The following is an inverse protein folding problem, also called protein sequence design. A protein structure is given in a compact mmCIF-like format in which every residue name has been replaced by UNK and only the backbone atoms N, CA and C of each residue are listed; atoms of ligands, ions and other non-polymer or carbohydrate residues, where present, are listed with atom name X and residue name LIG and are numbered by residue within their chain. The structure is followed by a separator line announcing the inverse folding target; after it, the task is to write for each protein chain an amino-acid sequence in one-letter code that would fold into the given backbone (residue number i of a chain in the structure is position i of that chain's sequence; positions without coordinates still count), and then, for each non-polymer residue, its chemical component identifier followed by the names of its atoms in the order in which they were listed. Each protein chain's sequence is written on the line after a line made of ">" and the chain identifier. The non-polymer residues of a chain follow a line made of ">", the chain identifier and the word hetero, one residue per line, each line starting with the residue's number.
data_IF_929302002278
#
_entry.id   IF_929302002278
#
_cell.length_a   1.000
_cell.length_b   1.000
_cell.length_c   1.000
_cell.angle_alpha   90.00
_cell.angle_beta   90.00
_cell.angle_gamma   90.00
#
_symmetry.space_group_name_H-M   'P 1'
#
loop_
_entity.id
_entity.type
_entity.pdbx_description
1 polymer ?
#
# COMPACT_ATOMS: atom_id res chain seq x y z
N UNK A 1 16.48 9.66 -21.90
CA UNK A 1 16.89 8.23 -21.96
C UNK A 1 15.95 7.31 -21.17
N UNK A 2 15.57 5.86 -21.91
CA UNK A 2 14.49 5.04 -21.67
C UNK A 2 15.29 4.00 -20.64
N UNK A 3 15.05 3.88 -19.71
CA UNK A 3 15.62 2.57 -19.02
C UNK A 3 14.26 1.98 -19.09
N UNK A 4 15.04 0.49 -18.78
CA UNK A 4 14.70 -1.18 -18.99
C UNK A 4 15.35 -2.25 -18.16
N UNK A 5 14.10 -2.60 -17.19
CA UNK A 5 14.58 -3.56 -16.38
C UNK A 5 13.87 -5.17 -16.81
N UNK A 6 15.08 -6.03 -16.36
CA UNK A 6 14.21 -7.26 -16.57
C UNK A 6 13.61 -7.89 -15.45
N UNK A 7 12.46 -8.69 -15.60
CA UNK A 7 12.29 -9.41 -14.02
C UNK A 7 12.81 -10.51 -13.62
N UNK A 8 12.69 -10.49 -12.77
CA UNK A 8 13.28 -11.86 -11.52
C UNK A 8 12.35 -13.10 -11.83
N UNK A 9 11.92 -13.19 -12.22
CA UNK A 9 10.60 -14.20 -12.04
C UNK A 9 11.37 -15.86 -13.20
N UNK A 10 12.60 -15.57 -13.81
CA UNK A 10 13.34 -16.95 -13.91
C UNK A 10 13.99 -16.99 -12.52
N UNK A 11 13.36 -16.57 -11.23
CA UNK A 11 14.65 -16.51 -9.70
C UNK A 11 13.79 -18.05 -9.43
N UNK A 12 12.68 -18.79 -9.02
CA UNK A 12 12.32 -19.99 -8.34
C UNK A 12 13.11 -21.37 -9.07
N UNK A 13 13.33 -21.49 -10.30
CA UNK A 13 13.70 -22.96 -11.73
C UNK A 13 14.87 -22.52 -11.20
N UNK A 14 15.59 -21.57 -11.57
CA UNK A 14 17.68 -21.72 -11.55
C UNK A 14 18.83 -21.75 -11.31
N UNK A 15 18.57 -20.97 -9.41
CA UNK A 15 19.51 -20.48 -8.88
C UNK A 15 19.78 -20.50 -7.24
N UNK A 16 21.09 -21.78 -7.23
CA UNK A 16 21.46 -21.99 -6.10
C UNK A 16 22.03 -21.05 -5.75
N UNK A 17 22.78 -19.84 -6.25
CA UNK A 17 23.82 -18.69 -6.40
C UNK A 17 23.16 -17.42 -6.13
N UNK A 18 23.46 -16.70 -5.03
CA UNK A 18 23.15 -15.43 -4.56
C UNK A 18 22.12 -14.60 -5.59
N UNK A 19 21.29 -14.16 -5.08
CA UNK A 19 20.41 -13.51 -5.10
C UNK A 19 20.64 -12.30 -5.82
N UNK A 20 20.46 -11.09 -6.58
CA UNK A 20 20.45 -10.44 -7.33
C UNK A 20 20.41 -9.41 -6.43
N UNK A 21 20.80 -7.87 -5.94
CA UNK A 21 20.61 -7.16 -5.00
C UNK A 21 18.82 -6.51 -5.30
N UNK A 22 18.18 -6.62 -4.29
CA UNK A 22 16.62 -5.53 -4.65
C UNK A 22 17.47 -4.70 -3.89
N UNK A 23 17.05 -3.23 -5.19
CA UNK A 23 17.73 -1.74 -4.83
C UNK A 23 16.40 -0.79 -5.24
N UNK A 24 16.34 0.32 -5.16
CA UNK A 24 15.01 0.94 -4.77
C UNK A 24 14.79 0.90 -6.49
N UNK A 25 15.06 0.70 -7.85
CA UNK A 25 14.95 0.10 -9.26
C UNK A 25 14.67 -0.79 -9.30
N UNK A 26 14.51 -2.37 -8.61
CA UNK A 26 14.48 -3.56 -9.32
C UNK A 26 12.99 -3.80 -8.13
N UNK A 27 13.58 -3.15 -6.96
CA UNK A 27 12.16 -3.40 -6.13
C UNK A 27 10.68 -2.70 -6.55
N UNK A 28 10.76 -1.37 -7.30
CA UNK A 28 9.91 -0.77 -7.91
C UNK A 28 9.27 -1.67 -8.82
N UNK A 29 9.26 -2.88 -9.17
CA UNK A 29 9.00 -2.83 -10.32
C UNK A 29 7.73 -3.04 -10.32
N UNK A 30 6.58 -3.29 -9.79
CA UNK A 30 5.27 -3.02 -9.55
C UNK A 30 4.79 -2.46 -8.90
N UNK A 31 5.57 -0.96 -8.65
CA UNK A 31 5.23 -0.02 -8.84
C UNK A 31 4.35 0.84 -10.37
N UNK A 32 2.95 0.45 -10.36
CA UNK A 32 2.40 1.21 -11.78
C UNK A 32 2.64 2.20 -12.07
N UNK A 33 2.85 3.36 -11.38
CA UNK A 33 3.21 4.77 -11.95
C UNK A 33 4.44 5.08 -11.97
N UNK A 34 5.38 3.61 -12.01
CA UNK A 34 6.86 4.11 -12.25
C UNK A 34 7.14 3.19 -13.01
N UNK A 35 6.55 1.62 -13.30
CA UNK A 35 7.19 0.83 -14.01
C UNK A 35 5.86 0.82 -15.08
N UNK A 36 6.73 0.32 -16.34
CA UNK A 36 4.76 -0.15 -17.19
C UNK A 36 5.84 -1.33 -17.65
N UNK A 37 5.02 -2.55 -18.01
CA UNK A 37 5.60 -3.74 -18.36
C UNK A 37 5.30 -3.41 -19.73
N UNK A 38 6.04 -3.45 -20.70
CA UNK A 38 6.12 -3.86 -22.39
C UNK A 38 6.31 -5.00 -23.10
N UNK A 39 6.70 -6.49 -21.84
CA UNK A 39 6.87 -7.25 -23.00
C UNK A 39 7.01 -8.46 -21.63
N UNK A 40 5.95 -9.66 -22.05
CA UNK A 40 6.74 -10.84 -21.19
C UNK A 40 6.71 -12.16 -22.43
N UNK A 41 7.87 -12.22 -22.31
CA UNK A 41 8.35 -13.68 -22.36
C UNK A 41 8.11 -15.17 -21.26
N UNK A 42 7.31 -16.48 -22.14
CA UNK A 42 7.86 -17.43 -21.37
C UNK A 42 7.71 -18.37 -22.54
N UNK A 43 8.25 -19.48 -22.16
CA UNK A 43 9.16 -20.78 -22.45
C UNK A 43 8.93 -21.92 -22.12
N UNK A 44 7.55 -22.18 -21.39
CA UNK A 44 7.74 -23.17 -20.22
C UNK A 44 8.53 -23.37 -19.03
N UNK A 45 10.26 -23.24 -19.30
CA UNK A 45 10.98 -23.54 -18.13
C UNK A 45 11.18 -22.04 -17.51
N UNK A 46 11.13 -20.68 -18.71
CA UNK A 46 11.35 -19.59 -18.08
C UNK A 46 9.94 -18.01 -18.36
N UNK A 47 10.20 -17.40 -17.09
CA UNK A 47 8.43 -16.34 -17.04
C UNK A 47 9.56 -15.48 -17.01
N UNK A 48 9.57 -14.16 -18.15
CA UNK A 48 9.71 -12.98 -17.47
C UNK A 48 9.17 -11.88 -17.87
N UNK A 49 9.37 -10.44 -17.41
CA UNK A 49 8.72 -9.22 -17.99
C UNK A 49 9.87 -8.01 -18.23
N UNK A 50 9.44 -7.16 -19.39
CA UNK A 50 10.50 -6.31 -19.61
C UNK A 50 9.66 -4.39 -18.92
N UNK A 51 9.96 -4.26 -17.90
CA UNK A 51 9.06 -2.91 -17.34
C UNK A 51 10.41 -1.68 -18.23
N UNK A 52 9.36 -0.75 -18.57
CA UNK A 52 9.98 0.74 -18.60
C UNK A 52 9.69 1.67 -17.67
N UNK A 53 10.98 2.40 -17.50
CA UNK A 53 10.90 2.95 -16.22
C UNK A 53 10.52 4.09 -16.72
N UNK A 54 9.30 4.67 -16.17
CA UNK A 54 8.60 5.95 -16.38
C UNK A 54 9.28 7.17 -15.36
N UNK A 55 10.13 7.54 -15.53
CA UNK A 55 11.18 8.59 -14.96
C UNK A 55 11.20 8.44 -13.43
N UNK A 56 11.99 7.38 -12.83
CA UNK A 56 12.18 7.02 -11.65
C UNK A 56 11.98 8.16 -10.70
N UNK A 57 12.55 9.25 -10.53
CA UNK A 57 12.21 10.59 -9.74
C UNK A 57 10.82 10.91 -9.91
N UNK A 58 9.75 10.74 -10.55
CA UNK A 58 8.60 10.84 -10.33
C UNK A 58 8.30 10.54 -8.57
N UNK A 59 8.74 9.48 -8.01
CA UNK A 59 8.49 9.10 -6.36
C UNK A 59 8.78 9.69 -5.88
N UNK A 60 10.01 10.94 -6.34
CA UNK A 60 10.28 12.56 -5.36
C UNK A 60 9.13 13.25 -5.15
N UNK A 61 7.84 13.20 -6.37
CA UNK A 61 6.73 14.39 -6.55
C UNK A 61 5.68 14.02 -5.97
N UNK A 62 4.71 15.22 -5.33
CA UNK A 62 3.51 14.80 -4.98
C UNK A 62 2.61 14.88 -5.88
N UNK A 63 1.64 13.28 -5.93
CA UNK A 63 0.87 13.29 -6.93
C UNK A 63 -0.34 14.24 -7.08
N UNK A 64 -0.54 14.65 -8.61
CA UNK A 64 -1.50 15.89 -8.74
C UNK A 64 -3.38 14.84 -8.01
N UNK A 65 -3.99 15.84 -7.24
CA UNK A 65 -5.01 15.36 -6.78
C UNK A 65 -5.24 14.40 -5.59
N UNK A 66 -4.00 14.80 -4.51
CA UNK A 66 -4.38 13.86 -3.20
C UNK A 66 -5.54 14.86 -2.40
N UNK A 67 -5.69 14.40 -1.53
CA UNK A 67 -6.24 14.77 -0.30
C UNK A 67 -5.52 14.54 0.56
N UNK A 68 -4.94 15.66 1.05
CA UNK A 68 -4.03 15.95 2.21
C UNK A 68 -4.51 15.29 3.61
N UNK A 69 -3.48 14.66 4.08
CA UNK A 69 -3.82 14.48 5.67
C UNK A 69 -4.94 15.02 6.25
N UNK A 70 -5.55 14.96 6.92
CA UNK A 70 -6.68 15.84 7.59
C UNK A 70 -5.51 15.88 9.30
N UNK A 71 -5.20 14.43 9.60
CA UNK A 71 -4.44 14.27 10.77
C UNK A 71 -2.92 14.04 10.47
N UNK A 72 -1.64 15.33 11.17
CA UNK A 72 -1.23 14.81 10.80
C UNK A 72 0.01 13.68 11.42
N UNK A 73 0.30 12.31 10.98
CA UNK A 73 0.92 11.55 11.87
C UNK A 73 2.18 11.07 11.46
N UNK A 74 2.88 10.64 11.78
CA UNK A 74 4.48 10.65 12.08
C UNK A 74 4.94 9.50 12.82
N UNK A 75 5.31 8.14 11.66
CA UNK A 75 6.02 7.07 11.99
C UNK A 75 7.42 7.59 11.71
N UNK A 76 8.45 6.36 12.43
CA UNK A 76 10.09 6.54 12.53
C UNK A 76 10.25 6.07 11.29
N UNK A 77 9.65 6.01 10.02
CA UNK A 77 10.38 5.32 8.47
C UNK A 77 9.29 6.29 7.75
N UNK A 78 8.78 7.31 8.19
CA UNK A 78 7.71 8.16 7.14
C UNK A 78 6.60 9.06 7.85
N UNK A 79 5.27 9.65 7.04
CA UNK A 79 3.81 10.01 7.78
C UNK A 79 3.38 9.54 6.50
N UNK A 80 1.71 9.71 6.84
CA UNK A 80 0.52 10.06 5.57
C UNK A 80 0.71 11.46 4.96
N UNK A 81 0.86 11.51 4.13
CA UNK A 81 1.20 12.78 3.37
C UNK A 81 -0.69 13.25 2.78
N UNK A 82 -1.50 11.90 2.24
CA UNK A 82 -2.68 12.02 2.01
C UNK A 82 -3.17 10.81 1.38
N UNK A 83 -4.54 10.90 0.87
CA UNK A 83 -4.94 9.95 0.31
C UNK A 83 -5.63 10.09 -0.87
N UNK A 84 -6.53 9.08 -1.35
CA UNK A 84 -7.66 9.78 -3.15
C UNK A 84 -8.66 8.49 -2.27
N UNK A 85 -9.62 8.38 -2.44
CA UNK A 85 -10.84 7.78 -2.99
C UNK A 85 -11.14 7.47 -3.98
N UNK A 86 -11.44 6.71 -4.58
CA UNK A 86 -11.91 6.61 -6.07
C UNK A 86 -13.09 5.53 -5.96
N UNK A 87 -14.55 5.92 -6.59
CA UNK A 87 -15.68 5.40 -6.40
C UNK A 87 -16.59 6.07 -5.14
N UNK A 88 -17.98 5.78 -5.12
CA UNK A 88 -18.43 6.16 -4.37
C UNK A 88 -17.98 5.47 -2.68
N UNK A 89 -18.54 5.98 -1.72
CA UNK A 89 -18.07 5.22 -0.19
C UNK A 89 -19.45 4.30 0.24
N UNK A 90 -19.42 3.08 -0.53
CA UNK A 90 -20.08 2.11 -0.33
C UNK A 90 -19.89 0.91 -0.87
N UNK A 91 -19.89 -0.01 0.33
CA UNK A 91 -19.37 -1.08 0.66
C UNK A 91 -20.37 -2.22 0.34
N UNK A 92 -19.93 -3.37 0.29
CA UNK A 92 -20.40 -4.68 -0.64
C UNK A 92 -21.56 -4.45 -1.57
N UNK A 93 -21.58 -3.38 -2.65
CA UNK A 93 -21.63 -3.28 -3.70
C UNK A 93 -20.80 -3.90 -4.90
N UNK A 94 -21.39 -4.54 -6.14
CA UNK A 94 -20.68 -4.49 -7.31
C UNK A 94 -19.12 -4.08 -7.88
N UNK A 95 -19.08 -2.88 -7.63
CA UNK A 95 -17.90 -2.15 -7.39
C UNK A 95 -17.59 -2.02 -6.17
N UNK A 96 -16.55 -2.42 -6.08
CA UNK A 96 -15.77 -1.81 -4.50
C UNK A 96 -14.96 -1.01 -4.93
N UNK A 97 -15.06 0.21 -3.31
CA UNK A 97 -14.44 1.40 -3.36
C UNK A 97 -12.86 1.19 -3.96
N UNK A 98 -12.15 1.88 -3.85
CA UNK A 98 -10.42 2.17 -3.91
C UNK A 98 -9.70 3.45 -3.30
N UNK A 99 -9.60 2.94 -2.24
CA UNK A 99 -8.26 4.23 -1.37
C UNK A 99 -7.22 3.83 -1.39
N UNK A 100 -6.52 5.16 -2.20
CA UNK A 100 -4.78 4.86 -2.05
C UNK A 100 -4.34 5.58 -0.96
N UNK A 101 -3.31 5.34 -0.31
CA UNK A 101 -2.46 6.04 0.88
C UNK A 101 -1.44 6.77 -0.09
N UNK A 102 -0.80 7.45 0.07
CA UNK A 102 0.30 8.21 0.08
C UNK A 102 1.33 8.68 0.88
N UNK A 103 2.36 7.90 1.33
CA UNK A 103 3.54 7.80 2.48
C UNK A 103 4.37 8.82 1.95
N UNK A 104 5.13 9.35 2.39
CA UNK A 104 6.00 10.52 2.68
C UNK A 104 7.55 9.78 3.32
N UNK A 105 7.96 9.05 2.64
CA UNK A 105 9.45 8.19 3.37
C UNK A 105 10.18 9.49 4.44
N UNK A 106 10.79 8.68 5.41
CA UNK A 106 11.78 9.68 6.02
C UNK A 106 13.69 8.83 6.06
N UNK A 107 12.65 7.73 5.37
CA UNK A 107 14.00 6.93 5.04
C UNK A 107 14.24 4.97 5.05
N UNK A 108 14.50 4.99 4.83
CA UNK A 108 14.38 3.00 4.88
C UNK A 108 14.00 2.72 6.81
N UNK A 109 13.08 2.22 6.48
CA UNK A 109 12.61 1.60 7.69
C UNK A 109 13.64 0.35 8.49
N UNK A 110 13.45 0.59 9.80
CA UNK A 110 14.95 -1.29 10.19
C UNK A 110 14.27 -2.13 10.18
N UNK A 111 13.21 -2.18 10.07
CA UNK A 111 12.54 -4.23 9.91
C UNK A 111 11.31 -4.05 8.47
N UNK A 112 11.05 -4.90 8.37
CA UNK A 112 9.92 -4.87 7.10
C UNK A 112 8.47 -4.43 7.24
N UNK A 113 7.79 -3.80 7.37
CA UNK A 113 6.58 -3.01 7.97
C UNK A 113 5.10 -3.67 7.21
N UNK A 114 4.33 -3.99 7.85
CA UNK A 114 2.75 -4.08 6.74
C UNK A 114 1.77 -3.35 7.55
N UNK A 115 1.43 -2.72 6.42
CA UNK A 115 0.51 -1.90 6.52
C UNK A 115 -1.07 -2.59 7.43
N UNK A 116 -1.93 -2.04 8.05
CA UNK A 116 -3.30 -2.45 8.08
C UNK A 116 -4.08 -1.16 7.87
N UNK A 117 -5.39 -1.90 7.06
CA UNK A 117 -6.11 -1.02 6.66
C UNK A 117 -7.68 -1.66 7.32
N UNK A 118 -8.16 -1.10 8.96
CA UNK A 118 -8.98 -1.88 9.54
C UNK A 118 -10.12 -1.11 8.71
N UNK A 119 -11.41 -1.74 8.86
CA UNK A 119 -13.00 -1.51 8.84
C UNK A 119 -13.76 -1.56 10.18
N UNK A 120 -13.71 -0.20 10.62
CA UNK A 120 -14.75 -0.18 12.07
C UNK A 120 -16.23 0.06 12.12
N UNK A 121 -16.95 -0.57 12.59
CA UNK A 121 -18.32 0.23 12.77
C UNK A 121 -18.31 1.61 13.67
N UNK A 122 -19.78 2.08 13.58
CA UNK A 122 -19.82 3.27 14.36
C UNK A 122 -19.80 3.19 15.58
N UNK A 123 -19.33 2.38 16.60
CA UNK A 123 -19.05 2.05 18.09
C UNK A 123 -17.44 1.34 18.16
N UNK A 124 -16.58 1.31 16.97
CA UNK A 124 -15.14 1.61 16.75
C UNK A 124 -15.12 -0.37 17.08
N UNK A 125 -15.89 -1.14 16.95
CA UNK A 125 -15.61 -2.54 16.54
C UNK A 125 -14.74 -2.46 15.37
N UNK A 126 -13.64 -3.24 15.36
CA UNK A 126 -13.42 -4.28 14.40
C UNK A 126 -14.09 -5.35 13.22
N UNK A 127 -14.63 -4.70 12.12
CA UNK A 127 -15.41 -5.38 11.27
C UNK A 127 -14.66 -6.13 10.46
N UNK A 128 -13.55 -6.03 9.42
CA UNK A 128 -12.77 -6.65 8.49
C UNK A 128 -11.28 -5.89 8.36
N UNK A 129 -10.65 -6.75 8.24
CA UNK A 129 -9.06 -5.48 7.90
C UNK A 129 -8.47 -5.97 6.06
N UNK A 130 -7.68 -4.93 6.00
CA UNK A 130 -6.80 -5.43 4.63
C UNK A 130 -5.77 -5.06 4.91
N UNK A 131 -4.86 -6.33 5.29
CA UNK A 131 -3.36 -5.95 5.59
C UNK A 131 -2.70 -6.66 4.29
N UNK A 132 -1.73 -5.98 4.48
CA UNK A 132 -0.36 -5.88 3.26
C UNK A 132 0.66 -5.13 3.28
N UNK A 133 1.65 -5.57 2.79
CA UNK A 133 3.05 -4.82 2.50
C UNK A 133 3.03 -3.30 1.70
N UNK A 134 3.50 -2.53 2.20
CA UNK A 134 3.35 -1.38 1.24
C UNK A 134 3.69 -1.31 -0.56
N UNK A 135 3.08 -0.58 -1.05
CA UNK A 135 2.92 -1.00 -2.78
C UNK A 135 2.89 -2.22 -3.60
N UNK A 136 2.22 -2.93 -2.70
CA UNK A 136 1.35 -4.43 -3.38
C UNK A 136 0.99 -4.42 -4.72
N UNK A 137 1.51 -5.42 -5.42
CA UNK A 137 1.20 -5.94 -6.61
C UNK A 137 0.96 -7.22 -6.81
N UNK A 138 0.69 -7.41 -8.25
CA UNK A 138 0.58 -8.98 -8.46
C UNK A 138 1.52 -10.15 -7.90
N UNK A 139 2.86 -9.55 -7.91
CA UNK A 139 3.71 -10.59 -7.54
C UNK A 139 4.54 -10.21 -7.06
N UNK A 140 4.69 -9.27 -6.16
CA UNK A 140 5.49 -8.80 -4.95
C UNK A 140 5.08 -7.31 -4.69
N UNK A 141 5.91 -6.67 -3.40
CA UNK A 141 5.73 -5.48 -2.52
C UNK A 141 7.26 -4.71 -2.59
N UNK A 142 7.11 -3.74 -2.41
CA UNK A 142 7.38 -2.88 -2.29
C UNK A 142 8.31 -2.31 -0.79
N UNK A 143 9.42 -3.41 -0.75
CA UNK A 143 9.74 -3.29 0.96
C UNK A 143 10.45 -1.79 1.93
N UNK A 144 9.43 -1.95 3.03
CA UNK A 144 9.47 -0.42 3.71
C UNK A 144 11.39 -0.01 4.18
N UNK A 145 12.11 -1.26 3.99
CA UNK A 145 14.09 -1.09 4.34
C UNK A 145 14.13 -0.61 2.38
N UNK A 146 13.98 -0.30 1.20
CA UNK A 146 14.37 0.09 0.40
C UNK A 146 13.74 1.70 0.28
N UNK A 147 13.00 2.41 0.93
CA UNK A 147 12.58 4.07 0.81
C UNK A 147 13.72 4.80 1.20
N UNK A 148 13.59 5.74 0.36
CA UNK A 148 14.63 6.82 0.30
C UNK A 148 13.75 8.00 0.77
N UNK A 149 14.67 9.03 1.85
CA UNK A 149 13.91 10.29 1.71
C UNK A 149 13.51 11.20 0.84
N UNK A 150 11.97 11.67 1.04
CA UNK A 150 11.69 12.40 0.57
C UNK A 150 11.06 11.53 -0.48
N UNK A 151 11.23 10.27 -0.56
CA UNK A 151 10.36 9.21 -1.57
C UNK A 151 8.84 9.47 -1.13
N UNK A 152 7.95 9.08 -1.92
CA UNK A 152 6.69 9.34 -2.38
C UNK A 152 6.29 7.79 -2.32
N UNK A 153 5.16 7.23 -1.23
CA UNK A 153 5.50 5.68 -1.60
C UNK A 153 3.62 5.46 -1.72
N UNK A 154 2.96 5.30 -2.85
CA UNK A 154 1.61 5.07 -3.00
C UNK A 154 1.36 3.15 -2.94
N UNK A 155 0.16 3.27 -2.30
CA UNK A 155 -0.14 1.87 -1.35
C UNK A 155 -1.61 1.86 -2.40
N UNK A 156 -1.90 1.17 -3.05
CA UNK A 156 -3.71 0.91 -3.57
C UNK A 156 -4.11 0.12 -2.73
N UNK A 157 -5.38 0.51 -2.17
CA UNK A 157 -6.05 -0.46 -1.30
C UNK A 157 -7.63 -1.06 -2.14
N UNK A 158 -8.36 -2.12 -2.56
CA UNK A 158 -9.38 -1.96 -2.89
C UNK A 158 -10.15 -2.89 -2.04
N UNK A 159 -11.42 -2.44 -1.37
CA UNK A 159 -11.97 -2.24 -0.52
C UNK A 159 -12.95 -3.39 -0.52
N UNK A 160 -12.89 -4.71 -1.10
CA UNK A 160 -13.75 -5.97 -0.96
C UNK A 160 -13.66 -6.45 -0.28
N UNK A 161 -15.01 -6.92 0.31
CA UNK A 161 -15.59 -7.48 1.24
C UNK A 161 -15.48 -8.85 1.81
N UNK A 162 -14.91 -9.57 2.31
CA UNK A 162 -14.61 -10.80 2.42
C UNK A 162 -15.91 -11.49 2.74
N UNK A 163 -16.25 -13.02 1.95
CA UNK A 163 -17.57 -13.63 1.99
C UNK A 163 -18.72 -13.97 3.09
N UNK A 164 -17.65 -14.05 4.44
CA UNK A 164 -18.22 -14.22 5.71
C UNK A 164 -18.12 -12.96 6.19
N UNK A 165 -18.20 -11.49 5.87
CA UNK A 165 -18.75 -10.04 6.74
C UNK A 165 -19.59 -9.78 5.75
N UNK A 166 -20.69 -9.32 7.31
CA UNK A 166 -22.15 -9.06 7.02
C UNK A 166 -22.40 -7.61 7.61
N UNK A 167 -22.30 -6.55 6.83
CA UNK A 167 -22.63 -5.29 7.17
C UNK A 167 -23.92 -4.83 7.57
N UNK A 168 -23.92 -4.21 8.41
CA UNK A 168 -25.64 -3.80 9.19
C UNK A 168 -25.83 -2.55 8.14
N UNK A 169 -27.27 -2.84 8.07
CA UNK A 169 -27.80 -1.69 7.08
C UNK A 169 -28.04 -0.51 8.18
N UNK A 170 -27.96 1.18 7.46
CA UNK A 170 -27.94 1.54 8.23
C UNK A 170 -26.68 2.53 9.11
N UNK A 171 -25.56 1.33 9.16
CA UNK A 171 -24.49 1.97 9.50
C UNK A 171 -23.30 2.28 9.24
N UNK A 172 -22.83 3.31 9.56
CA UNK A 172 -21.35 4.13 9.38
C UNK A 172 -20.05 3.41 9.60
N UNK A 173 -19.15 2.98 8.44
CA UNK A 173 -17.94 2.42 8.61
C UNK A 173 -16.97 3.58 8.15
N UNK A 174 -15.79 3.64 9.09
CA UNK A 174 -14.60 4.34 9.34
C UNK A 174 -13.74 3.51 8.85
N UNK A 175 -12.51 3.93 8.05
CA UNK A 175 -11.18 3.66 8.02
C UNK A 175 -10.34 3.92 9.40
N UNK A 176 -9.38 2.71 9.61
CA UNK A 176 -8.27 3.15 10.48
C UNK A 176 -7.00 2.48 9.61
N UNK A 177 -5.91 3.16 10.13
CA UNK A 177 -4.86 2.57 9.48
C UNK A 177 -3.72 2.67 10.12
N UNK A 178 -2.53 1.88 9.94
CA UNK A 178 -0.98 2.12 10.60
C UNK A 178 -0.28 0.95 10.36
N UNK A 179 0.46 0.49 11.53
CA UNK A 179 1.19 -0.36 10.85
C UNK A 179 2.51 -0.98 11.99
N UNK A 180 2.45 -2.33 11.58
CA UNK A 180 3.04 -3.49 12.63
C UNK A 180 3.99 -4.46 11.86
N UNK A 181 4.76 -4.66 12.56
CA UNK A 181 5.74 -5.72 12.27
C UNK A 181 5.42 -7.50 12.21
N UNK A 182 4.81 -7.45 10.63
CA UNK A 182 4.68 -8.94 10.80
C UNK A 182 5.45 -9.97 10.79
N UNK A 183 6.65 -9.76 10.91
CA UNK A 183 7.81 -10.84 10.54
C UNK A 183 8.40 -11.50 12.41
N UNK A 184 8.44 -9.88 13.28
CA UNK A 184 8.74 -10.75 14.34
C UNK A 184 7.57 -11.14 15.32
N UNK A 185 7.06 -9.72 16.19
CA UNK A 185 6.13 -10.39 17.18
C UNK A 185 4.71 -9.39 16.77
N UNK A 186 4.57 -9.15 15.98
CA UNK A 186 3.33 -8.18 15.56
C UNK A 186 3.07 -7.02 16.34
N UNK A 187 3.60 -6.47 16.47
CA UNK A 187 3.58 -5.69 17.63
C UNK A 187 3.37 -3.97 16.55
N UNK A 188 2.35 -3.60 16.90
CA UNK A 188 2.21 -2.32 16.51
C UNK A 188 3.11 -1.00 16.09
N UNK A 189 3.33 -0.25 15.19
CA UNK A 189 4.35 0.05 15.24
C UNK A 189 3.75 1.91 16.14
N UNK A 190 4.19 2.54 16.80
CA UNK A 190 3.42 4.03 17.43
C UNK A 190 4.41 5.25 16.59
N UNK A 191 3.33 5.83 16.34
CA UNK A 191 2.99 7.03 15.13
C UNK A 191 2.94 8.19 16.41
N UNK A 192 3.32 9.04 16.25
CA UNK A 192 3.56 11.04 16.97
C UNK A 192 2.32 11.46 16.04
N UNK A 193 1.21 12.08 16.74
CA UNK A 193 0.25 13.36 16.13
C UNK A 193 1.35 14.72 16.43
N UNK A 194 0.30 14.89 15.57
CA UNK A 194 0.89 17.10 16.01
C UNK A 194 1.17 17.32 17.44
N UNK A 195 0.48 17.38 18.10
CA UNK A 195 0.21 17.46 19.38
C UNK A 195 1.53 16.48 19.81
N UNK A 196 1.82 15.87 19.79
CA UNK A 196 3.07 15.17 20.44
C UNK A 196 2.29 13.97 21.06
N UNK A 197 1.33 13.59 21.12
CA UNK A 197 0.51 12.40 21.84
C UNK A 197 0.62 11.12 20.62
N UNK A 198 1.27 9.84 21.33
CA UNK A 198 1.03 8.94 20.54
C UNK A 198 0.10 7.49 20.21
N UNK A 199 -0.21 7.40 19.31
CA UNK A 199 -1.04 6.24 18.75
C UNK A 199 -0.40 5.13 17.78
N UNK A 200 -0.92 4.23 17.66
CA UNK A 200 -0.84 2.87 17.05
C UNK A 200 -1.31 3.27 15.09
N UNK A 201 -2.09 4.40 14.91
CA UNK A 201 -3.05 4.70 13.72
C UNK A 201 -3.39 5.85 13.86
N UNK A 202 -4.18 6.05 12.42
CA UNK A 202 -5.03 7.27 12.07
C UNK A 202 -6.58 6.91 11.35
N UNK A 203 -7.45 7.44 11.83
CA UNK A 203 -8.33 7.29 10.95
C UNK A 203 -8.63 7.89 9.78
N UNK A 204 -9.46 7.88 8.90
CA UNK A 204 -9.52 8.19 7.20
C UNK A 204 -10.72 9.23 7.48
N UNK A 205 -11.08 10.32 6.52
CA UNK A 205 -11.87 11.32 6.46
C UNK A 205 -13.05 10.54 6.13
N UNK A 206 -13.13 9.03 5.62
CA UNK A 206 -14.34 8.50 4.60
C UNK A 206 -15.19 8.52 5.89
N UNK A 207 -16.28 8.15 5.00
CA UNK A 207 -17.49 7.58 6.14
C UNK A 207 -18.18 6.37 5.23
N UNK A 208 -17.94 5.62 5.35
CA UNK A 208 -18.47 4.48 4.35
C UNK A 208 -19.98 4.03 4.60
N UNK A 209 -21.00 3.54 3.43
CA UNK A 209 -22.36 2.98 4.38
C UNK A 209 -22.30 1.59 3.60
N UNK A 210 -22.88 0.70 4.08
CA UNK A 210 -23.26 -1.01 3.33
C UNK A 210 -24.20 -0.32 2.24
N UNK A 211 -24.35 -0.75 1.05
CA UNK A 211 -25.52 -1.28 0.05
C UNK A 211 -26.51 -1.55 0.51
N UNK A 212 -27.50 -0.66 0.66
CA UNK A 212 -29.06 -0.92 0.74
C UNK A 212 -29.60 -2.23 -0.27
N UNK A 213 -30.27 -3.46 0.55
CA UNK A 213 -31.13 -3.96 -0.20
C UNK A 213 -32.56 -3.13 -0.06
N UNK A 214 -32.44 -2.43 -1.79
CA UNK A 214 -33.96 -2.68 -2.20
C UNK A 214 -34.40 -3.72 -3.18
#
# INVERSE_FOLDING_TARGET
>A
MDYYVYTQEARWLYEEFAQPEVNQVTGSMYRAELMRPIASYRDGAFFGQVYHVRGIDRRFRIPDNIDPAEVEITWPFGSLLGTRLSGDPVLGGLTPPRVRLFFLASGPAPLEYTLYIHLLDDEGNLVTTWDSFPAFGEYAWYSTRLWEPDEIVSHPATLTLPADVTLEPGTAYTLRIGWYDFFADSARVPGVLADGSETDGVDLPYVFRAVSNE
#
